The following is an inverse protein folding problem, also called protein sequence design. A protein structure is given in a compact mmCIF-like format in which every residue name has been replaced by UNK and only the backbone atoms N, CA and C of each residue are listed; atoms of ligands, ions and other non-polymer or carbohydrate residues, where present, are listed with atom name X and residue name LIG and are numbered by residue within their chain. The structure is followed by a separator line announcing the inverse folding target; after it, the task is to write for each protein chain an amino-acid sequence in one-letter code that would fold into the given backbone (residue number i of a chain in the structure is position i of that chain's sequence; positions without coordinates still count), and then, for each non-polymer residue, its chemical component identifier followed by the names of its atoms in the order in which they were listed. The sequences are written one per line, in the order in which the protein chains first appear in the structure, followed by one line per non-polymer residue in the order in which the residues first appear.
data_IF_186948593959
#
_entry.id   IF_186948593959
#
_cell.length_a   1.000
_cell.length_b   1.000
_cell.length_c   1.000
_cell.angle_alpha   90.00
_cell.angle_beta   90.00
_cell.angle_gamma   90.00
#
_symmetry.space_group_name_H-M   'P 1'
#
loop_
_entity.id
_entity.type
_entity.pdbx_description
1 polymer ?
#
# COMPACT_ATOMS: atom_id res chain seq x y z
N UNK A 1 4.17 21.04 4.18
CA UNK A 1 4.50 19.08 3.38
C UNK A 1 3.36 18.28 4.19
N UNK A 2 2.88 17.22 3.35
CA UNK A 2 2.02 16.48 3.96
C UNK A 2 2.81 15.29 5.16
N UNK A 3 1.70 14.80 6.20
CA UNK A 3 2.16 14.04 6.95
C UNK A 3 2.26 12.57 6.74
N UNK A 4 3.32 11.53 7.70
CA UNK A 4 3.27 10.44 7.26
C UNK A 4 1.88 10.09 6.88
N UNK A 5 0.82 9.91 8.64
CA UNK A 5 -0.53 9.55 8.21
C UNK A 5 -1.10 9.39 6.84
N UNK A 6 -1.06 10.98 6.34
CA UNK A 6 -2.10 11.21 5.33
C UNK A 6 -1.17 10.29 3.92
N UNK A 7 0.06 10.62 3.71
CA UNK A 7 0.63 9.57 3.09
C UNK A 7 0.37 8.38 2.94
N UNK A 8 0.40 7.78 4.03
CA UNK A 8 0.04 6.25 4.27
C UNK A 8 -1.34 5.84 3.86
N UNK A 9 -2.27 6.77 4.17
CA UNK A 9 -3.74 6.59 4.19
C UNK A 9 -3.82 7.01 2.79
N UNK A 10 -3.08 7.36 1.73
CA UNK A 10 -3.68 7.91 0.43
C UNK A 10 -2.81 6.27 -0.62
N UNK A 11 -1.76 6.28 0.18
CA UNK A 11 -0.98 4.88 -0.15
C UNK A 11 -2.06 4.00 -0.55
N UNK A 12 -2.71 3.63 0.82
CA UNK A 12 -3.08 2.35 0.65
C UNK A 12 -4.93 2.91 0.11
N UNK A 13 -5.52 3.63 0.17
CA UNK A 13 -6.21 4.09 -1.22
C UNK A 13 -6.20 3.59 -2.28
N UNK A 14 -5.03 3.86 -2.37
CA UNK A 14 -4.48 3.72 -4.20
C UNK A 14 -4.03 2.25 -4.17
N UNK A 15 -3.62 1.13 -3.17
CA UNK A 15 -4.02 -0.11 -3.19
C UNK A 15 -5.39 -0.90 -3.02
N UNK A 16 -6.29 -0.32 -2.74
CA UNK A 16 -7.22 -0.47 -3.09
C UNK A 16 -8.51 -0.22 -4.29
N UNK A 17 -7.55 0.74 -4.98
CA UNK A 17 -8.21 1.14 -6.28
C UNK A 17 -7.45 0.97 -7.45
N UNK A 18 -8.05 -0.08 -8.21
CA UNK A 18 -7.32 -0.85 -9.84
C UNK A 18 -7.42 0.48 -10.73
N UNK A 19 -8.68 0.87 -10.35
CA UNK A 19 -8.83 2.12 -11.74
C UNK A 19 -8.08 3.25 -11.52
N UNK A 20 -7.08 3.37 -10.18
CA UNK A 20 -6.45 4.96 -9.92
C UNK A 20 -5.23 4.05 -10.08
N UNK A 21 -4.85 2.84 -9.98
CA UNK A 21 -3.70 2.57 -10.48
C UNK A 21 -3.59 2.54 -12.13
N UNK A 22 -4.81 2.31 -12.69
CA UNK A 22 -4.69 2.09 -14.22
C UNK A 22 -4.58 3.64 -14.83
N UNK A 23 -5.09 4.65 -13.93
CA UNK A 23 -4.69 5.96 -14.04
C UNK A 23 -3.22 6.41 -13.80
N UNK A 24 -2.64 6.02 -13.03
CA UNK A 24 -1.50 6.18 -12.37
C UNK A 24 -0.37 5.97 -13.98
N UNK A 25 -1.06 4.75 -14.13
CA UNK A 25 0.46 4.10 -15.30
C UNK A 25 0.03 5.13 -16.62
N UNK A 26 -0.95 5.00 -16.90
CA UNK A 26 -1.56 6.36 -18.19
C UNK A 26 -0.83 7.52 -18.49
N UNK A 27 -0.62 7.80 -16.66
CA UNK A 27 0.26 9.03 -16.49
C UNK A 27 1.96 8.90 -16.51
N UNK A 28 1.90 7.74 -16.59
CA UNK A 28 3.72 7.52 -15.95
C UNK A 28 4.10 6.08 -17.10
N UNK A 29 3.52 5.81 -17.79
CA UNK A 29 4.03 4.73 -18.94
C UNK A 29 4.97 4.11 -19.13
N UNK A 30 6.14 5.04 -18.48
CA UNK A 30 7.68 4.71 -18.53
C UNK A 30 7.91 3.96 -17.22
N UNK A 31 7.06 4.27 -16.25
CA UNK A 31 7.07 3.28 -14.92
C UNK A 31 6.32 1.99 -14.58
N UNK A 32 6.53 1.19 -14.09
CA UNK A 32 6.32 0.31 -13.71
C UNK A 32 5.45 0.33 -12.81
N UNK A 33 4.04 0.67 -11.96
CA UNK A 33 3.14 0.85 -11.15
C UNK A 33 2.96 -0.33 -10.11
N UNK A 34 3.17 -0.97 -10.54
CA UNK A 34 3.03 -2.32 -9.37
C UNK A 34 3.96 -2.39 -8.62
N UNK A 35 5.49 -2.05 -9.14
CA UNK A 35 6.66 -2.14 -8.80
C UNK A 35 6.72 -0.57 -8.01
N UNK A 36 5.85 0.28 -8.22
CA UNK A 36 6.28 1.05 -7.27
C UNK A 36 5.29 1.43 -6.11
N UNK A 37 4.13 0.33 -6.43
CA UNK A 37 2.76 0.23 -5.20
C UNK A 37 4.07 -0.41 -4.02
N UNK A 38 4.41 -1.06 -4.44
CA UNK A 38 5.37 -2.12 -3.35
C UNK A 38 6.18 -1.50 -3.06
N UNK A 39 7.09 -1.10 -3.58
CA UNK A 39 8.41 0.04 -2.98
C UNK A 39 7.82 1.52 -2.30
N UNK A 40 6.90 2.02 -2.92
CA UNK A 40 6.16 3.07 -1.95
C UNK A 40 6.07 2.74 -0.46
N UNK A 41 5.40 1.60 -0.43
CA UNK A 41 5.01 0.91 0.84
C UNK A 41 6.32 0.40 1.36
N UNK A 42 7.17 -0.28 1.02
CA UNK A 42 8.59 -1.10 1.88
C UNK A 42 9.54 -0.25 2.00
N UNK A 43 9.93 1.02 1.03
CA UNK A 43 11.29 0.99 1.05
C UNK A 43 10.70 2.78 1.48
N UNK A 44 9.64 3.30 1.01
CA UNK A 44 9.72 4.71 1.30
C UNK A 44 8.35 5.21 2.65
N UNK A 45 7.41 4.37 2.96
CA UNK A 45 6.38 5.37 3.65
C UNK A 45 6.60 4.28 4.80
N UNK A 46 6.22 2.72 5.18
CA UNK A 46 6.03 2.12 6.51
C UNK A 46 7.58 2.46 6.98
N UNK A 47 7.56 3.08 8.03
CA UNK A 47 9.40 3.10 8.84
C UNK A 47 8.91 3.13 10.40
N UNK A 48 8.37 1.89 10.95
CA UNK A 48 7.81 1.67 12.38
C UNK A 48 9.04 2.11 13.23
N UNK A 49 10.19 2.17 12.76
CA UNK A 49 11.23 2.15 13.70
C UNK A 49 11.62 4.05 13.96
N UNK A 50 10.91 5.05 12.53
CA UNK A 50 11.25 6.31 12.45
C UNK A 50 10.56 6.77 13.89
N UNK A 51 11.03 7.90 14.36
CA UNK A 51 10.16 8.24 15.66
C UNK A 51 9.15 9.50 14.72
N UNK A 52 9.87 10.34 13.87
CA UNK A 52 9.02 10.98 13.06
C UNK A 52 7.50 10.12 12.80
N UNK A 53 7.87 9.02 12.18
CA UNK A 53 6.59 7.88 11.32
C UNK A 53 5.58 8.24 12.81
N UNK A 54 6.89 6.90 13.37
CA UNK A 54 5.89 6.16 14.64
C UNK A 54 4.97 7.44 15.46
N UNK A 55 5.10 8.87 15.68
CA UNK A 55 4.61 9.94 16.85
C UNK A 55 3.31 10.33 16.02
N UNK A 56 3.27 9.64 14.83
CA UNK A 56 2.09 10.34 14.35
C UNK A 56 0.63 9.19 14.36
N UNK A 57 1.20 8.20 14.51
CA UNK A 57 -0.15 6.74 14.60
C UNK A 57 -0.28 6.59 16.43
N UNK A 58 -1.39 5.71 16.62
CA UNK A 58 -1.68 5.27 18.33
C UNK A 58 -1.19 4.10 17.86
N UNK A 59 -0.58 3.48 19.54
CA UNK A 59 0.15 2.31 19.38
C UNK A 59 -1.24 1.11 18.74
N UNK A 60 -2.18 1.11 18.77
CA UNK A 60 -3.03 0.77 18.36
C UNK A 60 -3.46 0.37 16.63
N UNK A 61 -2.86 1.77 15.88
CA UNK A 61 -2.51 1.99 14.91
C UNK A 61 -1.38 1.13 13.69
N UNK A 62 -0.53 1.65 14.85
CA UNK A 62 1.24 0.92 14.78
C UNK A 62 0.71 -0.84 14.65
N UNK A 63 -0.03 -1.36 15.41
CA UNK A 63 -0.58 -2.69 15.37
C UNK A 63 -1.03 -3.25 14.21
N UNK A 64 -1.96 -2.27 14.17
CA UNK A 64 -2.91 -2.72 12.20
C UNK A 64 -1.62 -2.71 11.26
N UNK A 65 -0.94 -1.45 10.74
CA UNK A 65 0.19 -1.11 10.19
C UNK A 65 1.41 -2.37 10.45
N UNK A 66 1.14 -2.60 11.30
CA UNK A 66 2.09 -4.15 11.34
C UNK A 66 1.50 -5.18 10.74
N UNK A 67 0.47 -5.55 11.33
CA UNK A 67 -0.28 -7.15 10.68
C UNK A 67 -0.02 -6.71 9.40
N UNK A 68 -0.63 -5.23 9.03
CA UNK A 68 -1.31 -4.91 7.69
C UNK A 68 0.02 -5.59 6.52
N UNK A 69 1.10 -4.77 6.88
CA UNK A 69 2.93 -4.74 6.30
C UNK A 69 3.31 -6.30 6.17
N UNK A 70 2.80 -7.18 7.27
CA UNK A 70 3.54 -8.58 7.11
C UNK A 70 2.79 -9.60 5.95
N UNK A 71 1.00 -9.39 6.38
CA UNK A 71 0.21 -9.71 5.29
C UNK A 71 0.52 -9.23 4.04
N UNK A 72 0.72 -8.15 3.63
CA UNK A 72 1.34 -7.82 2.38
C UNK A 72 2.57 -8.14 1.38
N UNK A 73 3.73 -8.41 3.05
CA UNK A 73 5.00 -9.02 2.05
C UNK A 73 5.13 -10.62 1.91
N UNK A 74 3.49 -11.27 2.84
CA UNK A 74 3.53 -12.53 2.12
C UNK A 74 2.62 -12.92 0.43
N UNK A 75 2.01 -11.93 0.52
CA UNK A 75 1.58 -11.77 -1.14
C UNK A 75 2.87 -11.72 -2.21
N UNK A 76 3.65 -10.56 -1.75
CA UNK A 76 5.11 -10.66 -2.58
C UNK A 76 5.22 -11.28 -3.84
N UNK A 77 5.50 -12.56 -2.96
CA UNK A 77 5.94 -13.53 -4.35
C UNK A 77 5.03 -14.01 -5.45
N UNK A 78 3.70 -14.02 -5.06
CA UNK A 78 2.68 -14.15 -6.14
C UNK A 78 2.45 -12.85 -6.69
N UNK A 79 3.08 -11.71 -6.65
CA UNK A 79 2.35 -10.26 -7.36
C UNK A 79 3.19 -10.30 -9.03
N UNK A 80 2.71 -10.17 -9.80
CA UNK A 80 3.27 -10.05 -11.46
C UNK A 80 4.12 -9.20 -11.45
N UNK A 81 4.52 -8.65 -12.55
CA UNK A 81 5.70 -7.57 -13.17
C UNK A 81 4.93 -6.66 -13.48
N UNK A 82 3.67 -6.85 -14.21
CA UNK A 82 2.82 -5.64 -14.96
C UNK A 82 1.40 -5.35 -14.24
N UNK A 83 0.96 -4.08 -14.53
CA UNK A 83 -0.43 -3.79 -14.07
C UNK A 83 -1.31 -4.29 -14.57
N UNK A 84 -1.51 -4.84 -15.69
CA UNK A 84 -2.06 -5.76 -16.33
C UNK A 84 -2.36 -6.83 -16.32
N UNK A 85 -1.31 -7.79 -15.73
CA UNK A 85 -1.21 -9.02 -14.80
C UNK A 85 -1.84 -8.95 -13.71
N UNK A 86 -1.27 -8.05 -13.14
CA UNK A 86 -1.69 -7.59 -11.50
C UNK A 86 -2.85 -7.78 -11.05
N UNK A 87 -3.72 -6.84 -12.01
CA UNK A 87 -5.12 -6.51 -12.29
C UNK A 87 -6.34 -8.21 -12.59
N UNK A 88 -5.36 -8.80 -12.90
CA UNK A 88 -6.13 -10.22 -13.06
C UNK A 88 -5.70 -11.64 -12.29
N UNK A 89 -4.90 -10.76 -11.51
CA UNK A 89 -4.38 -12.36 -10.16
C UNK A 89 -5.37 -12.17 -9.54
N UNK A 90 -5.58 -13.35 -8.53
CA UNK A 90 -5.47 -13.17 -7.25
C UNK A 90 -4.84 -12.54 -5.57
N UNK A 91 -3.72 -12.13 -6.33
CA UNK A 91 -2.98 -10.88 -5.50
C UNK A 91 -3.33 -9.75 -5.64
N UNK A 92 -3.92 -9.10 -6.59
CA UNK A 92 -4.07 -8.48 -6.53
C UNK A 92 -5.87 -7.52 -6.02
N UNK A 93 -6.85 -8.47 -5.90
CA UNK A 93 -7.70 -9.05 -4.98
C UNK A 93 -6.99 -9.26 -3.23
N UNK A 94 -6.09 -10.01 -3.44
CA UNK A 94 -5.58 -9.86 -2.02
C UNK A 94 -5.28 -8.43 -1.28
N UNK A 95 -4.41 -7.81 -2.35
CA UNK A 95 -3.85 -6.74 -1.73
C UNK A 95 -4.93 -5.63 -1.56
N UNK A 96 -5.80 -5.71 -2.80
CA UNK A 96 -6.99 -4.67 -2.62
C UNK A 96 -7.94 -4.83 -0.89
N UNK A 97 -7.91 -6.34 -0.78
CA UNK A 97 -8.52 -6.58 0.23
C UNK A 97 -7.90 -6.12 1.81
N UNK A 98 -6.64 -6.79 1.78
CA UNK A 98 -5.87 -6.20 2.86
C UNK A 98 -5.67 -4.67 3.51
N UNK A 99 -5.86 -3.84 2.36
CA UNK A 99 -5.99 -2.41 2.48
C UNK A 99 -7.53 -1.68 2.56
N UNK A 100 -8.22 -2.66 2.23
CA UNK A 100 -9.84 -2.24 2.70
C UNK A 100 -9.77 -2.56 4.23
N UNK A 101 -9.35 -3.58 4.76
CA UNK A 101 -9.79 -4.27 5.57
C UNK A 101 -8.20 -2.83 7.02
N UNK A 102 -7.59 -2.37 6.47
CA UNK A 102 -6.52 -1.55 7.04
C UNK A 102 -7.68 -0.45 7.54
N UNK A 103 -8.30 0.55 6.55
CA UNK A 103 -9.41 0.99 6.42
C UNK A 103 -9.94 1.00 7.27
N UNK A 104 -10.27 -0.54 7.38
CA UNK A 104 -11.85 -0.11 8.24
C UNK A 104 -10.95 -0.72 10.10
N UNK A 105 -9.93 -0.96 9.96
CA UNK A 105 -9.49 -1.24 11.34
C UNK A 105 -8.91 0.50 12.05
N UNK A 106 -8.37 1.21 10.52
CA UNK A 106 -7.80 2.72 11.59
C UNK A 106 -9.22 3.52 11.82
N UNK A 107 -10.45 2.84 11.33
CA UNK A 107 -11.31 4.10 10.68
C UNK A 107 -10.99 5.45 9.62
N UNK A 108 -10.68 4.75 8.83
CA UNK A 108 -10.08 6.40 7.67
C UNK A 108 -10.83 6.40 6.65
#
# INVERSE_FOLDING_TARGET
MISYRERVRLHVELLAAPGEQAEYQAKVPAVNVVNELVNQWFDDLYQPTFEAFSSEFTAQELEHLHQFSQDFEAVLPSIPDTLALFHASSSSLAVASLAKQLHQSINW
#
